data_IF_065341642369
#
_entry.id   IF_065341642369
#
_cell.length_a   1.000
_cell.length_b   1.000
_cell.length_c   1.000
_cell.angle_alpha   90.00
_cell.angle_beta   90.00
_cell.angle_gamma   90.00
#
_symmetry.space_group_name_H-M   'P 1'
#
loop_
_entity.id
_entity.type
_entity.pdbx_description
1 polymer ?
#
# COMPACT_ATOMS: atom_id res chain seq x y z
N UNK A 1 29.24 20.75 4.53
CA UNK A 1 28.48 19.93 4.29
C UNK A 1 27.14 20.27 5.23
N UNK A 2 25.95 19.59 5.69
CA UNK A 2 24.71 19.59 6.54
C UNK A 2 25.24 18.35 7.48
N UNK A 3 25.75 18.98 8.93
CA UNK A 3 25.38 17.55 9.75
C UNK A 3 24.23 17.19 10.13
N UNK A 4 23.81 16.40 10.71
CA UNK A 4 22.40 16.50 11.29
C UNK A 4 23.06 15.64 12.64
N UNK A 5 21.93 15.59 13.75
CA UNK A 5 21.56 15.29 14.90
C UNK A 5 20.60 13.94 14.88
N UNK A 6 20.12 13.24 14.36
CA UNK A 6 19.10 12.22 15.07
C UNK A 6 18.80 11.69 16.48
N UNK A 7 18.00 12.24 17.42
CA UNK A 7 18.11 12.19 18.55
C UNK A 7 15.98 10.63 18.69
N UNK A 8 16.59 10.47 19.68
CA UNK A 8 15.88 9.47 20.19
C UNK A 8 15.12 8.00 18.99
N UNK A 9 16.18 7.77 18.13
CA UNK A 9 16.01 6.69 17.68
C UNK A 9 16.01 5.62 18.59
N UNK A 10 14.49 4.81 18.53
CA UNK A 10 14.41 3.16 19.29
C UNK A 10 15.14 2.50 19.08
N UNK A 11 16.24 1.95 20.50
CA UNK A 11 17.30 0.63 20.25
C UNK A 11 17.10 -0.27 19.59
N UNK A 12 15.43 -1.00 18.70
CA UNK A 12 15.19 -1.67 17.85
C UNK A 12 15.42 -0.85 16.61
N UNK A 13 15.34 -0.37 16.13
CA UNK A 13 15.66 0.33 14.75
C UNK A 13 17.33 0.57 14.76
N UNK A 14 17.90 1.23 15.99
CA UNK A 14 19.39 1.17 15.76
C UNK A 14 20.20 -0.05 15.85
N UNK A 15 19.44 -1.42 16.53
CA UNK A 15 20.21 -2.72 16.42
C UNK A 15 19.52 -2.98 14.74
N UNK A 16 18.72 -2.82 14.42
CA UNK A 16 18.00 -3.31 12.60
C UNK A 16 19.18 -2.93 11.83
N UNK A 17 19.07 -1.33 12.09
CA UNK A 17 20.51 -0.21 11.13
C UNK A 17 21.94 -1.60 11.06
N UNK A 18 21.95 -1.49 12.20
CA UNK A 18 23.30 -2.26 12.44
C UNK A 18 23.63 -3.60 12.14
N UNK A 19 22.58 -4.57 11.82
CA UNK A 19 22.30 -5.70 11.18
C UNK A 19 22.90 -5.69 9.73
N UNK A 20 21.68 -4.48 9.44
CA UNK A 20 21.81 -4.45 7.57
C UNK A 20 23.36 -3.77 7.31
N UNK A 21 23.76 -2.85 7.68
CA UNK A 21 25.19 -2.24 7.38
C UNK A 21 26.73 -3.50 7.62
N UNK A 22 25.95 -4.31 8.46
CA UNK A 22 27.20 -5.27 8.43
C UNK A 22 26.97 -6.61 7.17
N UNK A 23 25.83 -6.59 7.13
CA UNK A 23 25.37 -7.63 5.70
C UNK A 23 25.47 -6.91 4.23
N UNK A 24 25.43 -5.68 4.60
CA UNK A 24 25.82 -5.08 2.99
C UNK A 24 27.38 -4.34 3.38
N UNK A 25 27.99 -4.52 3.87
CA UNK A 25 29.32 -4.34 4.64
C UNK A 25 29.98 -2.87 3.77
N UNK A 26 28.99 -2.05 4.84
CA UNK A 26 29.40 -0.66 4.83
C UNK A 26 28.81 0.18 6.44
N UNK A 27 29.37 1.03 6.67
CA UNK A 27 29.70 2.24 8.00
C UNK A 27 28.00 2.08 8.17
N UNK A 28 27.88 2.70 8.90
CA UNK A 28 26.44 2.60 9.95
C UNK A 28 25.55 4.04 9.36
N UNK A 29 26.63 4.99 9.26
CA UNK A 29 26.30 6.38 8.17
C UNK A 29 25.88 6.09 7.15
N UNK A 30 26.73 5.71 6.31
CA UNK A 30 26.29 5.32 4.85
C UNK A 30 25.23 4.38 4.90
N UNK A 31 24.79 3.55 5.64
CA UNK A 31 23.74 2.87 5.52
C UNK A 31 22.58 3.97 5.99
N UNK A 32 22.91 4.62 7.09
CA UNK A 32 21.80 5.69 7.52
C UNK A 32 21.46 6.32 6.43
N UNK A 33 22.11 6.94 5.48
CA UNK A 33 22.02 7.91 4.80
C UNK A 33 21.42 7.17 3.63
N UNK A 34 21.37 5.83 2.88
CA UNK A 34 20.87 5.31 2.09
C UNK A 34 19.59 5.35 2.58
N UNK A 35 19.09 4.44 3.55
CA UNK A 35 17.52 4.59 3.98
C UNK A 35 17.07 5.69 4.36
N UNK A 36 17.64 7.32 4.75
CA UNK A 36 16.86 8.48 4.15
C UNK A 36 16.93 8.56 2.81
N UNK A 37 17.62 8.48 1.74
CA UNK A 37 17.55 8.86 0.64
C UNK A 37 16.43 7.90 0.20
N UNK A 38 16.48 6.81 0.38
CA UNK A 38 15.42 5.97 -0.08
C UNK A 38 13.47 6.07 0.42
N UNK A 39 13.87 6.54 2.24
CA UNK A 39 12.39 6.76 2.42
C UNK A 39 11.77 7.95 2.09
N UNK A 40 13.05 8.63 1.79
CA UNK A 40 12.87 10.36 1.01
C UNK A 40 11.72 10.28 -0.44
N UNK A 41 12.51 9.26 -1.22
CA UNK A 41 12.04 8.81 -2.35
C UNK A 41 10.66 8.12 -2.83
N UNK A 42 10.68 6.77 -1.56
CA UNK A 42 9.09 6.65 -1.54
C UNK A 42 8.38 7.91 -0.62
N UNK A 43 8.29 8.46 -0.17
CA UNK A 43 7.62 9.46 0.90
C UNK A 43 7.31 10.31 -0.51
N UNK A 44 8.49 10.64 -1.26
CA UNK A 44 7.56 12.07 -2.47
C UNK A 44 6.94 11.23 -3.17
N UNK A 45 7.61 10.16 -3.53
CA UNK A 45 6.69 9.24 -4.49
C UNK A 45 5.09 8.81 -4.48
N UNK A 46 5.08 8.50 -2.58
CA UNK A 46 4.10 8.22 -2.73
C UNK A 46 3.27 9.53 -2.13
N UNK A 47 3.63 10.33 -1.68
CA UNK A 47 2.87 12.03 -1.86
C UNK A 47 2.41 12.45 -3.38
N UNK A 48 3.24 12.43 -3.98
CA UNK A 48 2.95 12.39 -5.80
C UNK A 48 1.80 11.58 -6.15
N UNK A 49 1.88 10.25 -5.62
CA UNK A 49 0.76 9.03 -5.93
C UNK A 49 -0.64 9.89 -5.25
N UNK A 50 -0.70 10.25 -3.70
CA UNK A 50 -1.26 10.76 -3.05
C UNK A 50 -2.51 11.55 -3.35
N UNK A 51 -2.03 12.80 -4.63
CA UNK A 51 -3.36 12.85 -5.11
C UNK A 51 -3.24 12.80 -6.28
N UNK A 52 -4.50 11.89 -6.59
CA UNK A 52 -5.18 11.14 -7.41
C UNK A 52 -3.87 10.62 -8.74
N UNK A 53 -3.63 9.76 -8.66
CA UNK A 53 -2.74 8.70 -9.62
C UNK A 53 -3.33 8.62 -11.34
N UNK A 54 -4.74 9.24 -11.02
CA UNK A 54 -5.53 9.14 -12.40
C UNK A 54 -6.48 10.68 -12.12
N UNK A 55 -6.84 11.37 -13.21
CA UNK A 55 -7.19 12.23 -13.07
C UNK A 55 -8.75 12.20 -12.85
N UNK A 56 -10.31 12.97 -12.84
CA UNK A 56 -11.07 12.37 -12.38
C UNK A 56 -11.95 11.86 -13.65
N UNK A 57 -11.23 12.83 -14.68
CA UNK A 57 -11.55 12.25 -16.07
C UNK A 57 -11.07 11.17 -16.87
N UNK A 58 -9.91 10.59 -16.42
CA UNK A 58 -9.17 9.21 -16.37
C UNK A 58 -10.24 8.57 -15.38
N UNK A 59 -10.38 8.56 -14.38
CA UNK A 59 -11.22 7.57 -13.31
C UNK A 59 -12.48 7.37 -14.12
N UNK A 60 -13.37 8.33 -14.30
CA UNK A 60 -14.72 8.17 -14.83
C UNK A 60 -14.03 7.50 -16.60
N UNK A 61 -13.57 7.65 -17.41
CA UNK A 61 -13.63 6.34 -18.41
C UNK A 61 -12.98 5.18 -18.19
N UNK A 62 -12.07 5.14 -16.98
CA UNK A 62 -12.04 3.61 -16.97
C UNK A 62 -13.70 3.26 -15.99
N UNK A 63 -14.36 3.70 -15.73
CA UNK A 63 -15.72 3.29 -14.89
C UNK A 63 -16.75 3.07 -16.16
N UNK A 64 -15.76 4.07 -17.01
CA UNK A 64 -17.45 3.88 -18.41
C UNK A 64 -16.70 2.76 -19.24
N UNK A 65 -15.58 2.23 -19.46
CA UNK A 65 -14.75 1.35 -20.08
C UNK A 65 -15.61 -0.19 -19.46
N UNK A 66 -15.50 -0.09 -18.51
CA UNK A 66 -15.58 -1.14 -16.97
C UNK A 66 -17.36 -1.54 -17.15
N UNK A 67 -18.02 -0.59 -17.37
CA UNK A 67 -19.52 -1.12 -17.75
C UNK A 67 -20.10 -1.54 -18.60
N UNK A 68 -20.57 -3.35 -18.57
CA UNK A 68 -21.27 -3.92 -19.20
C UNK A 68 -19.96 -4.95 -20.13
N UNK A 69 -18.87 -4.69 -19.07
CA UNK A 69 -17.62 -6.10 -19.61
C UNK A 69 -17.49 -6.77 -18.73
N UNK A 70 -19.00 -6.88 -17.46
CA UNK A 70 -18.71 -8.09 -16.44
C UNK A 70 -19.62 -9.26 -17.47
N UNK A 71 -18.78 -10.31 -17.98
CA UNK A 71 -18.92 -11.38 -18.30
C UNK A 71 -19.34 -12.58 -17.13
N UNK A 72 -20.14 -13.66 -17.05
CA UNK A 72 -20.74 -14.34 -16.26
C UNK A 72 -20.91 -15.54 -17.45
N UNK A 73 -20.11 -16.59 -17.47
CA UNK A 73 -20.75 -17.56 -17.71
C UNK A 73 -21.52 -18.84 -17.52
N UNK A 74 -21.97 -18.60 -15.76
CA UNK A 74 -23.15 -19.28 -15.02
C UNK A 74 -24.36 -18.08 -15.44
N UNK A 75 -25.53 -19.59 -15.72
CA UNK A 75 -26.52 -18.75 -15.47
C UNK A 75 -27.75 -17.98 -14.51
N UNK A 76 -28.38 -17.65 -14.66
CA UNK A 76 -29.22 -16.54 -13.72
C UNK A 76 -29.25 -17.89 -12.59
N UNK A 77 -29.68 -18.66 -12.47
CA UNK A 77 -30.32 -19.99 -11.68
C UNK A 77 -28.74 -19.94 -10.70
N UNK A 78 -27.97 -20.67 -10.83
CA UNK A 78 -26.50 -20.90 -11.01
C UNK A 78 -26.57 -20.16 -9.59
N UNK A 79 -26.22 -18.96 -10.47
CA UNK A 79 -25.70 -17.39 -9.45
C UNK A 79 -26.64 -17.15 -8.26
N UNK A 80 -28.03 -16.77 -8.65
CA UNK A 80 -28.86 -16.84 -7.41
C UNK A 80 -28.79 -18.26 -6.49
N UNK A 81 -28.61 -19.18 -6.66
CA UNK A 81 -28.39 -20.89 -5.98
C UNK A 81 -27.27 -20.08 -5.17
N UNK A 82 -26.07 -19.74 -5.31
CA UNK A 82 -24.87 -19.53 -5.25
C UNK A 82 -24.57 -18.59 -4.22
N UNK A 83 -25.41 -17.68 -4.01
CA UNK A 83 -25.90 -16.40 -3.58
C UNK A 83 -26.22 -16.60 -1.97
N UNK A 84 -27.44 -17.54 -2.49
CA UNK A 84 -28.15 -17.72 -1.58
C UNK A 84 -27.69 -18.98 -0.16
N UNK A 85 -26.70 -19.83 -0.92
CA UNK A 85 -25.83 -21.04 -0.19
C UNK A 85 -24.56 -20.36 0.49
N UNK A 86 -24.40 -18.70 0.08
CA UNK A 86 -23.37 -18.24 0.88
C UNK A 86 -24.00 -17.24 1.84
N UNK A 87 -25.21 -16.98 1.81
CA UNK A 87 -25.60 -15.85 2.54
C UNK A 87 -25.61 -16.41 4.37
N UNK A 88 -25.27 -15.51 5.17
CA UNK A 88 -25.09 -15.88 6.65
C UNK A 88 -26.47 -14.85 7.03
N UNK A 89 -26.74 -15.30 7.90
CA UNK A 89 -27.85 -14.87 9.02
C UNK A 89 -28.03 -13.63 9.35
N UNK A 90 -26.55 -12.71 8.65
CA UNK A 90 -26.40 -11.65 8.99
C UNK A 90 -25.77 -11.55 10.73
N UNK A 91 -25.23 -9.97 11.12
CA UNK A 91 -25.12 -9.79 12.67
C UNK A 91 -26.05 -9.15 13.40
N UNK A 92 -26.39 -9.83 14.63
CA UNK A 92 -27.29 -9.33 15.27
C UNK A 92 -27.40 -7.44 15.38
N UNK A 93 -28.05 -6.75 15.33
CA UNK A 93 -27.99 -5.13 15.61
C UNK A 93 -29.07 -4.90 16.25
N UNK A 94 -28.84 -4.19 17.88
CA UNK A 94 -29.89 -3.67 18.54
C UNK A 94 -30.01 -2.23 17.06
N UNK A 95 -31.04 -1.95 17.23
CA UNK A 95 -31.53 -0.66 16.61
C UNK A 95 -32.26 -0.10 17.97
#
# INVERSE_FOLDING_TARGET
MANITIRNIPDSVLKRIKTLSRIERRSMNSELLRLIEKGLKEETENKSSGANLLSSETQAKMWEELIGMWEDNRSAEEIIKDIYSHRTAGRHVEL
#
